data_IF_818835143445
#
_entry.id   IF_818835143445
#
_cell.length_a   1.000
_cell.length_b   1.000
_cell.length_c   1.000
_cell.angle_alpha   90.00
_cell.angle_beta   90.00
_cell.angle_gamma   90.00
#
_symmetry.space_group_name_H-M   'P 1'
#
loop_
_entity.id
_entity.type
_entity.pdbx_description
1 polymer ?
#
# COMPACT_ATOMS: atom_id res chain seq x y z
N UNK A 1 -4.43 9.49 26.52
CA UNK A 1 -3.39 9.78 25.37
C UNK A 1 -2.83 9.97 26.12
N UNK A 2 -1.52 9.60 25.06
CA UNK A 2 0.44 9.52 25.09
C UNK A 2 0.95 9.65 24.43
N UNK A 3 1.71 10.49 24.21
CA UNK A 3 2.85 10.36 22.96
C UNK A 3 3.64 9.28 21.94
N UNK A 4 3.36 9.27 21.37
CA UNK A 4 4.21 7.84 20.15
C UNK A 4 5.22 8.55 18.96
N UNK A 5 6.30 8.02 19.20
CA UNK A 5 7.21 8.42 17.75
C UNK A 5 6.37 7.48 16.79
N UNK A 6 6.30 8.10 16.00
CA UNK A 6 6.38 7.02 14.66
C UNK A 6 7.42 7.21 13.76
N UNK A 7 7.92 6.42 13.13
CA UNK A 7 9.07 6.05 12.88
C UNK A 7 8.49 5.64 11.09
N UNK A 8 8.63 6.22 10.02
CA UNK A 8 8.57 5.43 8.60
C UNK A 8 9.95 5.32 8.06
N UNK A 9 10.20 3.98 7.54
CA UNK A 9 11.24 3.75 6.98
C UNK A 9 11.28 3.01 5.66
N UNK A 10 11.97 3.67 4.85
CA UNK A 10 12.24 3.06 3.39
C UNK A 10 13.59 2.09 3.35
N UNK A 11 13.63 0.70 2.78
CA UNK A 11 15.03 0.43 3.01
C UNK A 11 15.50 0.66 1.75
N UNK A 12 15.89 1.90 1.45
CA UNK A 12 16.97 1.48 0.17
C UNK A 12 17.67 1.03 -0.42
N UNK A 13 18.62 0.68 -0.01
CA UNK A 13 19.45 -0.47 0.10
C UNK A 13 20.44 -1.09 1.86
N UNK A 14 21.30 -2.34 1.20
CA UNK A 14 21.56 -2.43 2.38
C UNK A 14 22.51 -1.25 3.99
N UNK A 15 22.44 0.11 3.14
CA UNK A 15 23.19 0.55 4.17
C UNK A 15 22.90 2.15 3.86
N UNK A 16 21.16 2.25 3.51
CA UNK A 16 20.68 3.43 3.48
C UNK A 16 19.20 2.84 3.85
N UNK A 17 18.76 3.80 5.12
CA UNK A 17 17.30 3.91 5.69
C UNK A 17 16.86 5.07 5.63
N UNK A 18 15.62 5.50 4.35
CA UNK A 18 15.48 7.06 4.94
C UNK A 18 14.04 6.82 5.87
N UNK A 19 14.58 7.04 7.35
CA UNK A 19 13.36 7.17 7.95
C UNK A 19 12.98 8.62 8.43
N UNK A 20 11.66 8.79 8.15
CA UNK A 20 10.98 10.16 8.86
C UNK A 20 10.50 9.91 10.05
N UNK A 21 10.85 11.18 10.86
CA UNK A 21 10.44 10.18 12.01
C UNK A 21 8.77 11.90 12.44
N UNK A 22 7.98 11.24 13.14
CA UNK A 22 6.53 12.05 13.25
C UNK A 22 6.35 11.07 15.22
N UNK A 23 5.45 12.62 15.75
CA UNK A 23 5.16 12.78 17.31
C UNK A 23 3.80 12.42 16.92
N UNK A 24 3.09 11.85 17.45
CA UNK A 24 1.76 11.63 17.45
C UNK A 24 1.17 11.38 18.70
N UNK A 25 -0.20 11.90 18.93
CA UNK A 25 -0.69 11.76 20.14
C UNK A 25 -1.66 11.00 19.84
N UNK A 26 -1.82 9.77 20.26
CA UNK A 26 -3.18 8.63 20.89
C UNK A 26 -3.48 8.08 22.12
N UNK A 27 -4.29 6.90 21.66
CA UNK A 27 -4.60 6.24 22.92
C UNK A 27 -4.02 4.40 22.91
N UNK A 28 -3.86 4.41 21.74
CA UNK A 28 -2.80 3.22 21.46
C UNK A 28 -1.70 3.42 20.48
N UNK A 29 -0.81 2.52 19.95
CA UNK A 29 0.37 2.31 18.88
C UNK A 29 -0.14 2.04 17.76
N UNK A 30 -1.87 0.85 17.90
CA UNK A 30 -2.50 1.15 16.91
C UNK A 30 -3.42 2.13 16.15
N UNK A 31 -3.69 3.31 16.96
CA UNK A 31 -4.20 4.27 16.70
C UNK A 31 -3.01 5.26 16.38
N UNK A 32 -2.23 5.33 16.87
CA UNK A 32 -1.08 6.50 16.50
C UNK A 32 -0.49 5.77 14.93
N UNK A 33 -0.31 4.62 14.42
CA UNK A 33 -0.24 4.42 13.32
C UNK A 33 -1.39 4.68 12.60
N UNK A 34 -2.46 4.39 12.84
CA UNK A 34 -3.52 4.61 12.06
C UNK A 34 -3.86 6.15 11.60
N UNK A 35 -3.87 6.81 12.65
CA UNK A 35 -3.36 8.45 12.73
C UNK A 35 -2.54 8.80 11.65
N UNK A 36 -1.26 8.40 11.47
CA UNK A 36 -0.05 8.59 10.88
C UNK A 36 -0.32 8.36 9.83
N UNK A 37 -0.69 7.09 8.87
CA UNK A 37 -1.66 6.85 7.44
C UNK A 37 -2.25 7.88 6.76
N UNK A 38 -3.22 7.82 7.79
CA UNK A 38 -4.55 8.99 7.50
C UNK A 38 -3.99 10.27 7.15
N UNK A 39 -2.72 11.20 8.18
CA UNK A 39 -2.63 12.22 7.99
C UNK A 39 -1.26 13.04 7.23
N UNK A 40 -0.45 11.59 6.75
CA UNK A 40 1.06 11.80 6.44
C UNK A 40 1.34 10.80 4.75
N UNK A 41 1.24 9.29 5.74
CA UNK A 41 0.67 8.21 4.41
C UNK A 41 0.34 8.05 3.22
N UNK A 42 -1.37 8.77 3.36
CA UNK A 42 -1.97 8.73 2.07
C UNK A 42 -1.73 10.04 1.45
N UNK A 43 -0.67 10.84 1.54
CA UNK A 43 -0.39 12.36 0.96
C UNK A 43 0.99 12.01 0.63
N UNK A 44 1.44 10.94 0.72
CA UNK A 44 2.63 10.40 0.00
C UNK A 44 2.99 10.75 -1.36
N UNK A 45 3.33 11.39 -1.80
CA UNK A 45 3.24 12.16 -3.51
C UNK A 45 3.47 10.53 -4.06
N UNK A 46 4.93 9.47 -3.89
CA UNK A 46 5.02 8.26 -4.23
C UNK A 46 3.71 7.25 -4.66
N UNK A 47 3.47 7.15 -3.37
CA UNK A 47 2.27 6.22 -2.51
C UNK A 47 1.05 6.85 -3.96
N UNK A 48 0.59 7.33 -3.77
CA UNK A 48 -0.41 8.43 -4.87
C UNK A 48 -0.06 7.74 -6.30
N UNK A 49 1.37 8.05 -6.62
CA UNK A 49 1.46 7.97 -8.03
C UNK A 49 1.80 6.21 -8.42
N UNK A 50 1.99 5.45 -7.20
CA UNK A 50 1.84 4.10 -7.47
C UNK A 50 0.36 3.77 -7.32
N UNK A 51 -0.05 4.15 -6.79
CA UNK A 51 -1.88 3.85 -6.59
C UNK A 51 -2.79 3.80 -8.03
N UNK A 52 -2.68 5.34 -8.29
CA UNK A 52 -2.86 6.16 -9.39
C UNK A 52 -2.28 5.31 -11.05
N UNK A 53 -1.35 5.61 -10.69
CA UNK A 53 -0.35 5.91 -12.45
C UNK A 53 -0.44 4.36 -12.23
N UNK A 54 -1.29 4.30 -13.67
CA UNK A 54 -2.02 2.82 -14.51
C UNK A 54 -0.53 2.58 -15.42
N UNK A 55 0.28 3.12 -15.32
CA UNK A 55 1.73 2.85 -15.81
C UNK A 55 2.71 2.53 -15.17
N UNK A 56 2.73 2.96 -13.87
CA UNK A 56 4.10 3.00 -12.98
C UNK A 56 3.44 1.61 -11.71
N UNK A 57 1.95 1.47 -11.79
CA UNK A 57 1.46 -0.09 -11.53
C UNK A 57 1.83 -1.25 -11.24
N UNK A 58 3.18 -1.51 -12.13
CA UNK A 58 3.99 -2.18 -12.62
C UNK A 58 4.02 -3.29 -10.85
N UNK A 59 4.49 -2.03 -9.89
CA UNK A 59 4.15 -2.96 -8.49
C UNK A 59 3.33 -3.35 -8.03
N UNK A 60 1.94 -3.45 -8.55
CA UNK A 60 0.83 -3.63 -7.60
C UNK A 60 -0.12 -4.85 -8.34
N UNK A 61 0.55 -4.14 -9.97
CA UNK A 61 -0.21 -5.57 -10.83
C UNK A 61 1.20 -6.58 -10.90
N UNK A 62 2.35 -6.29 -10.29
CA UNK A 62 3.10 -7.50 -10.07
C UNK A 62 3.17 -8.29 -9.20
N UNK A 63 1.89 -7.51 -7.62
CA UNK A 63 1.43 -8.51 -7.01
C UNK A 63 -0.18 -9.43 -6.85
N UNK A 64 -0.90 -9.02 -8.04
CA UNK A 64 -1.77 -9.21 -8.70
C UNK A 64 -1.85 -10.13 -10.07
N UNK A 65 -0.91 -9.85 -10.52
CA UNK A 65 -0.50 -10.58 -11.87
C UNK A 65 0.96 -11.31 -12.40
N UNK A 66 2.08 -11.39 -11.05
CA UNK A 66 3.16 -11.81 -11.90
C UNK A 66 3.44 -12.78 -10.58
N UNK A 67 2.81 -12.78 -9.83
CA UNK A 67 3.77 -14.51 -8.92
C UNK A 67 3.50 -15.32 -9.49
N UNK A 68 3.28 -15.86 -10.66
CA UNK A 68 3.50 -16.69 -11.29
C UNK A 68 4.56 -17.06 -12.55
N UNK A 69 5.27 -15.37 -12.61
CA UNK A 69 5.86 -15.26 -14.14
C UNK A 69 8.00 -14.93 -13.34
N UNK A 70 7.95 -14.49 -12.13
CA UNK A 70 9.29 -14.04 -11.47
C UNK A 70 9.74 -15.53 -11.12
N UNK A 71 9.79 -16.58 -10.86
CA UNK A 71 10.45 -17.64 -10.59
C UNK A 71 10.78 -18.93 -11.82
N UNK A 72 12.18 -18.66 -12.26
CA UNK A 72 12.44 -19.36 -13.03
C UNK A 72 12.65 -19.64 -14.53
N UNK A 73 12.81 -18.33 -15.20
CA UNK A 73 13.12 -18.78 -16.90
C UNK A 73 12.35 -19.48 -17.81
N UNK A 74 10.76 -19.54 -17.25
CA UNK A 74 9.85 -20.44 -18.61
C UNK A 74 9.30 -18.95 -19.08
N UNK A 75 9.25 -18.79 -20.72
CA UNK A 75 9.05 -17.88 -21.60
C UNK A 75 7.40 -17.87 -21.10
N UNK A 76 6.90 -16.53 -20.90
CA UNK A 76 5.45 -16.21 -20.63
C UNK A 76 4.60 -16.70 -22.01
N UNK A 77 3.66 -17.54 -21.18
CA UNK A 77 2.72 -17.65 -21.93
C UNK A 77 2.10 -16.62 -22.58
N UNK A 78 1.77 -16.46 -23.69
CA UNK A 78 0.53 -15.14 -24.38
C UNK A 78 -0.90 -16.05 -23.83
N UNK A 79 -1.04 -15.28 -22.48
CA UNK A 79 -2.25 -15.69 -22.07
C UNK A 79 -3.78 -14.52 -23.39
N UNK A 80 -4.46 -15.24 -23.17
CA UNK A 80 -5.72 -14.62 -24.11
C UNK A 80 -5.85 -13.43 -23.24
N UNK A 81 -5.99 -12.02 -23.33
CA UNK A 81 -6.45 -11.30 -23.38
C UNK A 81 -7.30 -11.34 -21.56
N UNK A 82 -8.70 -11.91 -21.94
CA UNK A 82 -9.86 -11.98 -21.02
C UNK A 82 -9.54 -12.76 -19.86
N UNK A 83 -8.38 -13.46 -19.67
CA UNK A 83 -7.83 -14.42 -19.11
C UNK A 83 -7.19 -13.51 -17.97
N UNK A 84 -6.37 -12.71 -18.25
CA UNK A 84 -5.78 -11.91 -17.28
C UNK A 84 -7.01 -10.75 -16.64
N UNK A 85 -7.27 -10.32 -17.57
CA UNK A 85 -8.60 -9.39 -17.21
C UNK A 85 -9.30 -10.07 -15.66
N UNK A 86 -9.80 -11.41 -15.93
CA UNK A 86 -10.33 -12.25 -14.84
C UNK A 86 -9.51 -12.41 -13.28
N UNK A 87 -8.10 -13.17 -13.85
CA UNK A 87 -7.06 -13.38 -13.16
C UNK A 87 -7.14 -12.17 -12.25
N UNK A 88 -6.89 -10.84 -12.55
CA UNK A 88 -6.95 -9.62 -11.96
C UNK A 88 -7.82 -9.12 -11.33
N UNK A 89 -8.86 -9.51 -11.73
CA UNK A 89 -10.38 -9.25 -11.20
C UNK A 89 -10.65 -9.65 -9.76
N UNK A 90 -10.23 -11.18 -10.00
CA UNK A 90 -10.22 -12.50 -8.98
C UNK A 90 -9.21 -11.91 -7.71
N UNK A 91 -7.92 -11.18 -7.75
CA UNK A 91 -6.68 -11.04 -7.44
C UNK A 91 -6.91 -9.43 -6.36
N UNK A 92 -8.09 -8.81 -7.31
CA UNK A 92 -8.49 -7.61 -6.20
C UNK A 92 -9.35 -7.73 -5.77
N UNK A 93 -10.04 -8.70 -5.67
CA UNK A 93 -11.37 -9.14 -4.71
C UNK A 93 -10.92 -9.87 -3.41
N UNK A 94 -9.88 -10.33 -3.75
CA UNK A 94 -9.32 -10.86 -2.35
C UNK A 94 -8.26 -10.14 -1.34
N UNK A 95 -7.64 -9.34 -2.64
CA UNK A 95 -7.06 -7.77 -1.67
C UNK A 95 -8.40 -7.35 -0.53
N UNK A 96 -9.44 -7.11 -1.10
CA UNK A 96 -10.23 -6.00 -0.59
C UNK A 96 -11.52 -7.38 -0.12
N UNK A 97 -10.94 -8.17 0.42
CA UNK A 97 -12.38 -9.55 1.22
C UNK A 97 -13.62 -8.76 1.72
N UNK A 98 -13.36 -8.30 2.52
CA UNK A 98 -14.65 -7.37 3.54
C UNK A 98 -14.88 -6.15 2.61
N UNK A 99 -14.12 -5.81 1.68
CA UNK A 99 -14.65 -4.33 1.15
C UNK A 99 -14.69 -4.56 0.04
N UNK A 100 -15.62 -5.24 -0.83
CA UNK A 100 -16.27 -5.51 -2.22
C UNK A 100 -16.44 -4.48 -3.06
N UNK A 101 -16.74 -3.09 -2.35
CA UNK A 101 -16.97 -1.61 -3.21
C UNK A 101 -16.16 -1.27 -3.45
N UNK A 102 -14.86 -1.49 -2.80
CA UNK A 102 -13.85 -0.92 -3.14
C UNK A 102 -12.80 -1.91 -4.18
N UNK A 103 -12.94 -3.07 -4.23
CA UNK A 103 -12.81 -4.23 -5.14
C UNK A 103 -13.16 -3.78 -6.71
N UNK A 104 -14.31 -3.12 -6.74
CA UNK A 104 -15.13 -2.92 -7.85
C UNK A 104 -14.50 -1.44 -8.19
N UNK A 105 -14.68 -0.66 -7.05
CA UNK A 105 -14.21 0.35 -7.77
C UNK A 105 -12.80 0.81 -8.43
N UNK A 106 -11.62 0.16 -7.55
CA UNK A 106 -10.51 -0.39 -8.16
C UNK A 106 -10.38 -0.75 -9.56
N UNK A 107 -11.08 -1.79 -9.72
CA UNK A 107 -11.00 -2.78 -11.00
C UNK A 107 -11.66 -1.70 -11.98
N UNK A 108 -12.47 -0.77 -11.57
CA UNK A 108 -13.77 0.22 -12.29
C UNK A 108 -12.32 0.94 -13.20
N UNK A 109 -11.58 1.41 -12.26
CA UNK A 109 -10.43 2.79 -12.86
C UNK A 109 -9.00 1.93 -13.45
N UNK A 110 -8.90 0.35 -12.92
CA UNK A 110 -7.80 0.35 -13.69
C UNK A 110 -8.03 -0.86 -15.31
N UNK A 111 -9.37 -1.27 -15.30
CA UNK A 111 -9.31 -2.12 -16.72
C UNK A 111 -10.44 -0.89 -17.81
N UNK A 112 -11.14 -0.16 -17.35
CA UNK A 112 -12.28 0.44 -17.50
C UNK A 112 -11.83 2.03 -17.91
N UNK A 113 -10.64 2.46 -17.72
CA UNK A 113 -10.33 3.48 -17.38
C UNK A 113 -10.97 4.84 -17.17
N UNK A 114 -11.60 4.19 -16.12
CA UNK A 114 -12.86 5.75 -15.64
C UNK A 114 -11.96 6.63 -14.51
N UNK A 115 -12.21 7.80 -14.96
CA UNK A 115 -11.90 8.82 -13.54
C UNK A 115 -12.49 8.56 -12.36
N UNK A 116 -11.89 8.27 -11.52
CA UNK A 116 -12.14 7.97 -10.26
C UNK A 116 -11.45 7.99 -9.20
N UNK A 117 -12.01 9.18 -8.42
CA UNK A 117 -10.76 9.05 -7.20
C UNK A 117 -11.29 8.55 -5.95
N UNK A 118 -10.29 7.45 -5.08
CA UNK A 118 -10.50 6.39 -4.21
C UNK A 118 -10.73 7.40 -3.20
N UNK A 119 -11.90 6.77 -2.03
CA UNK A 119 -12.17 7.54 -0.47
C UNK A 119 -10.94 7.25 -0.30
N UNK A 120 -10.47 8.23 1.00
CA UNK A 120 -9.32 8.28 1.60
C UNK A 120 -8.95 6.80 2.86
N UNK A 121 -10.41 6.35 3.04
CA UNK A 121 -10.72 4.82 3.89
C UNK A 121 -9.57 3.80 2.83
N UNK A 122 -9.94 3.75 1.54
CA UNK A 122 -9.45 2.73 0.79
C UNK A 122 -8.32 3.24 0.29
N UNK A 123 -7.76 4.30 0.62
CA UNK A 123 -5.77 4.87 0.29
C UNK A 123 -5.54 4.75 1.54
N UNK A 124 -5.98 4.30 3.07
CA UNK A 124 -5.40 4.22 3.71
C UNK A 124 -5.30 2.62 4.64
N UNK A 125 -6.50 2.23 3.57
CA UNK A 125 -6.37 0.24 3.73
C UNK A 125 -4.87 0.12 2.83
N UNK A 126 -5.19 0.19 1.39
CA UNK A 126 -3.84 0.38 0.27
C UNK A 126 -2.74 0.30 0.75
N UNK A 127 -2.60 1.14 1.65
CA UNK A 127 -1.32 1.74 2.49
C UNK A 127 -1.00 0.64 3.29
N UNK A 128 -1.83 0.07 4.03
CA UNK A 128 -1.74 -0.69 5.31
C UNK A 128 -1.37 -2.40 4.60
N UNK A 129 -2.26 -2.60 4.21
CA UNK A 129 -1.72 -4.21 3.15
C UNK A 129 -1.37 -4.41 2.22
N UNK A 130 -0.88 -3.19 1.61
CA UNK A 130 0.60 -2.98 0.64
C UNK A 130 1.79 -3.45 1.77
N UNK A 131 1.78 -3.45 2.74
CA UNK A 131 2.86 -2.62 3.48
C UNK A 131 3.84 -1.69 3.22
N UNK A 132 3.31 -0.44 2.08
CA UNK A 132 3.74 0.40 1.74
C UNK A 132 5.54 0.90 1.91
N UNK A 133 4.84 1.34 3.55
CA UNK A 133 7.13 1.59 3.58
C UNK A 133 6.36 1.15 5.37
N UNK A 134 7.57 0.33 6.04
CA UNK A 134 7.40 0.17 7.07
C UNK A 134 7.40 1.55 8.49
N UNK A 135 6.08 0.76 8.83
CA UNK A 135 5.82 2.38 9.84
C UNK A 135 6.29 0.99 11.01
N UNK A 136 7.05 2.02 12.78
CA UNK A 136 7.64 1.46 13.55
C UNK A 136 6.99 2.70 14.57
N UNK A 137 6.07 2.20 15.27
CA UNK A 137 5.13 3.29 16.34
C UNK A 137 5.55 2.72 17.87
N UNK A 138 6.60 3.63 18.61
CA UNK A 138 7.05 3.66 19.75
C UNK A 138 6.79 4.67 20.70
N UNK A 139 6.00 4.15 21.81
CA UNK A 139 5.96 5.31 23.12
C UNK A 139 6.66 6.23 23.35
N UNK A 140 6.94 7.53 23.77
CA UNK A 140 8.27 8.51 23.92
C UNK A 140 8.30 8.05 24.95
N UNK A 141 7.65 7.79 26.18
CA UNK A 141 8.28 7.38 28.02
C UNK A 141 8.86 5.80 27.79
N UNK A 142 8.80 5.26 26.67
CA UNK A 142 9.84 3.90 26.94
C UNK A 142 11.40 4.44 26.32
N UNK A 143 11.17 6.03 25.30
CA UNK A 143 12.61 6.29 24.97
C UNK A 143 13.63 6.41 25.63
N UNK A 144 14.87 5.22 25.93
CA UNK A 144 15.78 5.53 26.78
C UNK A 144 17.27 6.42 26.38
N UNK A 145 17.33 7.79 27.12
CA UNK A 145 18.47 8.71 26.93
C UNK A 145 19.63 7.99 26.99
N UNK A 146 20.45 7.89 26.68
CA UNK A 146 22.37 7.23 26.27
C UNK A 146 23.01 8.75 26.57
#
# INVERSE_FOLDING_TARGET
MASYLVIEGEQVNQNTIHNQCFIVEANSSQEAKQFFIRKVGIHDRLFLEDVYNRSINMGLVEHFGYDLLSWQGVPKPRYEKDKMDELFKNRVRELFEDHHEWAETYIEYMLYEKDIEFPEEMLAYLYYELEYRKIIVIPINEIKRF
#
